data_IF_797804597135
#
_entry.id   IF_797804597135
#
_cell.length_a   1.000
_cell.length_b   1.000
_cell.length_c   1.000
_cell.angle_alpha   90.00
_cell.angle_beta   90.00
_cell.angle_gamma   90.00
#
_symmetry.space_group_name_H-M   'P 1'
#
loop_
_entity.id
_entity.type
_entity.pdbx_description
1 polymer ?
#
# COMPACT_ATOMS: atom_id res chain seq x y z
N UNK A 1 13.46 -14.14 -0.06
CA UNK A 1 14.07 -14.17 1.52
C UNK A 1 12.47 -14.25 2.10
N UNK A 2 11.73 -13.00 2.27
CA UNK A 2 10.59 -13.71 3.32
C UNK A 2 9.48 -13.19 2.55
N UNK A 3 8.18 -13.21 2.45
CA UNK A 3 6.90 -12.41 2.30
C UNK A 3 6.89 -12.25 4.11
N UNK A 4 6.00 -10.40 4.09
CA UNK A 4 5.27 -10.11 4.92
C UNK A 4 4.14 -9.67 4.32
N UNK A 5 2.85 -10.54 4.46
CA UNK A 5 1.55 -10.40 3.62
C UNK A 5 1.18 -9.35 3.97
N UNK A 6 -0.02 -9.38 3.09
CA UNK A 6 -0.45 -7.72 3.04
C UNK A 6 -1.42 -7.85 5.04
N UNK A 7 -1.70 -6.94 5.17
CA UNK A 7 -1.98 -7.04 6.82
C UNK A 7 -3.32 -5.93 6.58
N UNK A 8 -4.30 -6.02 6.88
CA UNK A 8 -5.64 -4.80 6.85
C UNK A 8 -5.38 -3.77 7.55
N UNK A 9 -4.85 -4.06 9.02
CA UNK A 9 -4.29 -2.82 10.04
C UNK A 9 -3.52 -2.32 9.31
N UNK A 10 -2.34 -2.47 8.70
CA UNK A 10 -0.87 -1.87 8.18
C UNK A 10 -1.37 -1.48 6.83
N UNK A 11 -1.94 -1.84 6.17
CA UNK A 11 -2.60 -1.56 4.60
C UNK A 11 -1.06 -1.53 3.87
N UNK A 12 -0.41 -2.72 3.75
CA UNK A 12 0.79 -2.72 3.12
C UNK A 12 1.03 -4.17 2.94
N UNK A 13 2.17 -4.50 2.18
CA UNK A 13 2.71 -5.54 2.13
C UNK A 13 4.00 -5.55 1.86
N UNK A 14 5.22 -6.18 1.63
CA UNK A 14 6.31 -6.07 1.77
C UNK A 14 7.17 -7.47 1.07
N UNK A 15 8.02 -7.35 0.87
CA UNK A 15 9.13 -8.62 0.43
C UNK A 15 10.40 -8.78 0.54
N UNK A 16 11.41 -9.57 0.84
CA UNK A 16 12.55 -9.42 1.09
C UNK A 16 13.24 -10.41 0.22
N UNK A 17 13.98 -9.80 -1.01
CA UNK A 17 15.12 -10.65 -1.79
C UNK A 17 16.05 -10.06 -1.75
N UNK A 18 17.16 -11.17 -2.33
CA UNK A 18 18.39 -10.78 -2.40
C UNK A 18 18.59 -10.96 -4.06
N UNK A 19 19.37 -9.66 -4.65
CA UNK A 19 19.68 -9.36 -5.84
C UNK A 19 21.24 -9.00 -6.12
N UNK A 20 22.05 -9.81 -6.48
CA UNK A 20 23.13 -8.86 -6.79
C UNK A 20 24.11 -8.88 -5.37
N UNK A 21 23.97 -9.99 -4.85
CA UNK A 21 24.28 -10.19 -3.19
C UNK A 21 24.08 -8.73 -2.35
N UNK A 22 22.97 -8.41 -2.83
CA UNK A 22 22.29 -7.39 -1.84
C UNK A 22 21.25 -8.05 -1.87
N UNK A 23 20.87 -7.50 -0.36
CA UNK A 23 19.26 -7.79 0.17
C UNK A 23 18.63 -6.37 0.11
N UNK A 24 17.23 -6.40 -0.46
CA UNK A 24 16.33 -5.35 -0.04
C UNK A 24 15.25 -5.65 0.09
N UNK A 25 14.35 -5.32 0.76
CA UNK A 25 13.21 -5.16 1.43
C UNK A 25 12.45 -3.98 0.49
N UNK A 26 11.45 -4.12 -0.62
CA UNK A 26 10.58 -3.83 -1.40
C UNK A 26 9.09 -3.75 -0.19
N UNK A 27 8.37 -2.59 -0.15
CA UNK A 27 6.85 -2.73 0.37
C UNK A 27 6.06 -1.98 -1.06
N UNK A 28 5.00 -2.09 -1.17
CA UNK A 28 3.98 -1.36 -1.19
C UNK A 28 2.36 -1.46 -0.60
N UNK A 29 2.03 -0.22 -0.30
CA UNK A 29 0.62 -0.16 0.18
C UNK A 29 0.27 1.27 -0.13
N UNK A 30 -0.94 1.36 1.28
CA UNK A 30 -1.95 2.98 1.43
C UNK A 30 -0.67 4.08 1.30
N UNK A 31 -1.29 5.38 0.85
CA UNK A 31 0.03 6.76 1.45
C UNK A 31 0.05 6.80 2.58
N UNK A 32 -0.80 6.96 3.52
CA UNK A 32 -0.89 7.01 5.13
C UNK A 32 -0.52 5.80 5.64
N UNK A 33 -0.04 4.85 4.81
CA UNK A 33 0.83 3.64 5.80
C UNK A 33 2.32 3.38 5.15
N UNK A 34 2.62 3.64 4.46
CA UNK A 34 3.91 4.18 3.79
C UNK A 34 4.59 5.39 4.30
N UNK A 35 3.95 6.77 4.25
CA UNK A 35 4.43 8.14 4.29
C UNK A 35 5.17 7.80 5.74
N UNK A 36 4.76 7.22 6.82
CA UNK A 36 5.17 7.46 8.25
C UNK A 36 6.62 6.39 8.28
N UNK A 37 7.07 5.84 7.51
CA UNK A 37 8.27 4.92 7.40
C UNK A 37 9.50 5.30 6.17
N UNK A 38 8.75 6.44 5.62
CA UNK A 38 10.05 6.79 4.65
C UNK A 38 10.95 7.24 5.21
N UNK A 39 12.19 7.57 5.36
CA UNK A 39 13.41 8.20 5.59
C UNK A 39 13.30 9.63 5.56
N UNK A 40 14.01 10.61 6.26
CA UNK A 40 14.03 11.82 6.01
C UNK A 40 14.87 12.26 4.93
N UNK A 41 15.31 11.55 4.07
CA UNK A 41 16.40 11.94 2.88
C UNK A 41 15.01 12.28 1.91
N UNK A 42 13.70 11.75 1.96
CA UNK A 42 13.18 12.03 1.14
C UNK A 42 13.19 13.21 0.92
N UNK A 43 13.44 14.19 -0.31
CA UNK A 43 13.31 15.85 -0.54
C UNK A 43 11.65 16.27 -0.47
N UNK A 44 11.61 17.30 0.26
CA UNK A 44 10.14 17.70 0.58
C UNK A 44 9.34 18.08 -0.83
N UNK A 45 9.99 18.45 -2.12
CA UNK A 45 9.71 18.69 -3.30
C UNK A 45 9.22 16.92 -3.69
N UNK A 46 9.94 16.13 -3.38
CA UNK A 46 9.64 14.74 -4.15
C UNK A 46 8.12 14.57 -3.16
N UNK A 47 8.06 14.64 -1.98
CA UNK A 47 6.40 14.33 -1.41
C UNK A 47 5.76 15.14 -2.12
N UNK A 48 5.90 16.68 -2.13
CA UNK A 48 4.87 17.31 -2.97
C UNK A 48 4.17 17.04 -4.26
N UNK A 49 5.20 17.03 -5.30
CA UNK A 49 5.02 16.32 -6.75
C UNK A 49 4.31 15.15 -6.53
N UNK A 50 4.68 13.80 -5.57
CA UNK A 50 3.80 12.50 -5.61
C UNK A 50 2.80 12.95 -4.79
N UNK A 51 2.33 13.87 -4.24
CA UNK A 51 1.31 13.89 -3.11
C UNK A 51 0.20 14.68 -4.45
N UNK A 52 0.56 15.43 -4.80
CA UNK A 52 -0.13 16.12 -6.45
C UNK A 52 -0.51 15.02 -7.43
N UNK A 53 0.28 13.66 -7.91
CA UNK A 53 -0.01 12.97 -8.68
C UNK A 53 -1.00 11.95 -7.91
N UNK A 54 -0.98 11.97 -7.05
CA UNK A 54 -1.74 11.26 -5.74
C UNK A 54 -3.30 11.44 -6.19
N UNK A 55 -3.69 12.72 -6.11
CA UNK A 55 -4.31 13.51 -6.03
C UNK A 55 -4.92 13.32 -7.50
N UNK A 56 -4.16 13.76 -8.47
CA UNK A 56 -4.64 13.52 -10.04
C UNK A 56 -5.01 12.29 -10.54
N UNK A 57 -4.75 11.20 -9.53
CA UNK A 57 -4.75 10.23 -9.83
C UNK A 57 -6.35 9.87 -9.22
N UNK A 58 -6.50 10.13 -8.13
CA UNK A 58 -8.02 9.64 -6.89
C UNK A 58 -8.73 10.37 -7.99
N UNK A 59 -8.33 11.92 -8.84
CA UNK A 59 -9.72 12.56 -9.57
C UNK A 59 -9.83 11.87 -10.28
N UNK A 60 -9.42 10.43 -11.14
CA UNK A 60 -9.63 10.05 -12.31
C UNK A 60 -10.10 8.79 -11.95
N UNK A 61 -10.57 8.46 -11.01
CA UNK A 61 -10.95 7.07 -10.21
C UNK A 61 -9.76 5.92 -10.17
N UNK A 62 -8.66 6.49 -9.97
CA UNK A 62 -7.80 5.52 -10.04
C UNK A 62 -7.31 5.16 -8.49
N UNK A 63 -6.90 4.01 -8.37
CA UNK A 63 -6.77 3.45 -6.55
C UNK A 63 -4.93 3.91 -6.61
N UNK A 64 -4.33 4.75 -5.57
CA UNK A 64 -3.03 4.73 -5.68
C UNK A 64 -2.74 3.78 -5.02
N UNK A 65 -1.22 3.46 -5.52
CA UNK A 65 -0.48 2.32 -4.08
C UNK A 65 1.02 2.94 -3.97
N UNK A 66 1.36 3.36 -3.08
CA UNK A 66 3.06 3.83 -3.02
C UNK A 66 3.49 2.58 -2.95
N UNK A 67 4.87 3.05 -3.72
CA UNK A 67 5.78 1.98 -3.72
C UNK A 67 7.29 2.39 -3.08
N UNK A 68 8.42 1.77 -2.20
CA UNK A 68 9.24 2.16 -1.61
C UNK A 68 10.22 0.93 -1.43
N UNK A 69 11.46 1.26 -1.13
CA UNK A 69 12.71 0.19 -0.73
C UNK A 69 13.84 0.03 0.44
N UNK A 70 14.05 -0.58 1.06
CA UNK A 70 15.23 -0.03 1.34
C UNK A 70 16.43 -1.37 1.28
N UNK A 71 17.60 -1.08 1.15
CA UNK A 71 18.77 -1.91 1.11
C UNK A 71 18.99 -2.55 2.94
N UNK A 72 19.04 -3.62 2.93
CA UNK A 72 19.55 -4.05 3.98
C UNK A 72 20.60 -4.90 4.15
N UNK A 73 21.53 -4.75 5.55
CA UNK A 73 23.13 -5.21 5.54
C UNK A 73 22.68 -6.84 5.86
N UNK A 74 23.50 -7.31 6.04
CA UNK A 74 23.36 -8.92 5.92
C UNK A 74 22.86 -9.38 7.65
N UNK A 75 23.86 -8.48 8.27
CA UNK A 75 23.70 -8.53 9.76
C UNK A 75 21.70 -8.05 10.07
N UNK A 76 21.69 -6.82 9.65
CA UNK A 76 20.17 -6.51 10.08
C UNK A 76 19.46 -7.77 9.72
N UNK A 77 19.31 -8.05 8.20
CA UNK A 77 18.66 -9.51 7.64
C UNK A 77 18.29 -10.71 8.54
N UNK A 78 19.73 -11.00 9.21
CA UNK A 78 19.79 -12.15 9.63
C UNK A 78 19.21 -11.71 11.56
N UNK A 79 19.58 -10.84 11.91
CA UNK A 79 19.14 -10.68 13.40
C UNK A 79 17.58 -10.76 13.28
N UNK A 80 17.25 -9.64 12.33
CA UNK A 80 15.51 -9.40 12.37
C UNK A 80 14.80 -10.94 11.63
N UNK A 81 15.02 -11.66 10.83
CA UNK A 81 14.99 -12.89 10.26
C UNK A 81 15.16 -14.30 11.60
N UNK A 82 15.97 -13.91 12.41
CA UNK A 82 15.56 -14.64 14.10
C UNK A 82 14.33 -14.60 14.70
N UNK A 83 14.30 -13.01 15.13
CA UNK A 83 12.97 -12.31 16.03
C UNK A 83 11.56 -13.02 14.78
N UNK A 84 11.90 -12.55 13.66
CA UNK A 84 10.66 -12.95 12.95
C UNK A 84 10.23 -14.75 12.62
N UNK A 85 11.33 -15.45 13.30
CA UNK A 85 11.23 -17.07 12.96
C UNK A 85 10.83 -17.73 14.28
N UNK A 86 11.02 -16.64 15.29
CA UNK A 86 10.67 -16.66 17.08
C UNK A 86 9.30 -16.37 17.11
N UNK A 87 8.94 -15.34 16.44
CA UNK A 87 7.59 -14.74 16.26
C UNK A 87 6.51 -15.84 15.73
N UNK A 88 7.15 -16.63 14.52
CA UNK A 88 6.45 -17.44 13.73
C UNK A 88 5.98 -18.65 14.66
N UNK A 89 6.92 -18.71 15.35
CA UNK A 89 6.65 -20.20 16.37
C UNK A 89 5.78 -20.20 17.28
N UNK A 90 5.10 -19.11 17.86
CA UNK A 90 4.29 -18.76 19.35
C UNK A 90 3.07 -19.27 18.84
N UNK A 91 2.77 -20.02 20.14
CA UNK A 91 1.53 -20.79 20.27
C UNK A 91 0.36 -20.10 20.51
N UNK A 92 0.59 -18.42 20.86
CA UNK A 92 -0.50 -17.57 21.55
C UNK A 92 0.23 -16.50 20.85
N UNK A 93 -0.68 -15.08 20.46
CA UNK A 93 -0.23 -14.07 20.04
C UNK A 93 0.96 -14.34 19.16
N UNK A 94 0.69 -15.09 18.22
CA UNK A 94 1.45 -15.38 16.82
C UNK A 94 1.34 -14.04 15.74
N UNK A 95 0.02 -13.40 15.85
CA UNK A 95 -0.05 -12.77 14.50
C UNK A 95 0.49 -11.18 14.94
N UNK A 96 0.12 -10.83 16.45
CA UNK A 96 0.43 -9.76 16.70
C UNK A 96 2.09 -9.38 16.89
N UNK A 97 2.72 -10.11 17.25
CA UNK A 97 4.70 -10.70 17.16
C UNK A 97 4.98 -10.64 15.78
N UNK A 98 4.32 -11.04 14.71
CA UNK A 98 4.69 -11.14 13.61
C UNK A 98 4.44 -9.48 13.01
N UNK A 99 3.38 -9.06 13.28
CA UNK A 99 2.97 -7.93 13.02
C UNK A 99 4.33 -6.44 13.62
N UNK A 100 4.52 -6.90 14.97
CA UNK A 100 5.43 -5.90 15.47
C UNK A 100 6.82 -6.22 14.98
N UNK A 101 7.63 -7.31 14.25
CA UNK A 101 8.36 -7.77 13.80
C UNK A 101 9.04 -6.94 12.12
N UNK A 102 7.69 -7.13 11.46
CA UNK A 102 6.82 -6.46 10.26
C UNK A 102 7.11 -4.89 10.42
N UNK A 103 7.16 -4.57 11.53
CA UNK A 103 6.94 -2.77 11.98
C UNK A 103 8.35 -2.57 12.07
N UNK A 104 9.38 -3.60 12.57
CA UNK A 104 10.26 -3.41 12.70
C UNK A 104 11.65 -2.92 11.70
N UNK A 105 11.19 -3.82 10.69
CA UNK A 105 11.94 -3.83 9.39
C UNK A 105 11.42 -2.75 8.50
N UNK A 106 10.10 -2.27 8.53
CA UNK A 106 9.50 -1.47 7.48
C UNK A 106 9.62 0.01 8.01
N UNK A 107 11.07 0.75 8.20
CA UNK A 107 11.64 1.56 8.83
C UNK A 107 12.62 2.12 7.41
N UNK A 108 12.84 3.45 7.70
CA UNK A 108 13.85 4.08 6.79
C UNK A 108 13.61 4.15 5.58
N UNK A 109 12.77 3.89 4.86
CA UNK A 109 12.28 3.83 3.70
C UNK A 109 12.82 4.96 2.41
N UNK A 110 13.26 4.30 1.09
CA UNK A 110 12.99 5.43 -0.15
C UNK A 110 12.30 5.31 -0.67
N UNK A 111 11.68 6.56 -1.30
CA UNK A 111 10.65 6.39 -1.76
C UNK A 111 10.92 6.04 -3.33
N UNK A 112 9.85 5.40 -3.80
CA UNK A 112 10.35 4.80 -4.93
C UNK A 112 9.83 5.66 -6.59
N UNK A 113 8.27 5.54 -5.63
CA UNK A 113 7.34 6.34 -6.06
C UNK A 113 5.68 6.26 -6.43
N UNK A 114 4.72 6.49 -7.04
CA UNK A 114 3.26 5.85 -7.12
C UNK A 114 2.64 5.35 -8.31
N UNK A 115 1.65 4.03 -8.07
CA UNK A 115 1.36 3.15 -9.00
C UNK A 115 0.30 3.79 -9.22
N UNK A 116 -0.80 3.93 -10.22
CA UNK A 116 -2.06 4.48 -10.21
C UNK A 116 -2.94 3.30 -11.29
N UNK A 117 -3.82 2.68 -10.06
CA UNK A 117 -4.25 0.97 -10.71
C UNK A 117 -6.27 1.36 -10.87
N UNK A 118 -6.28 1.71 -12.37
CA UNK A 118 -7.70 1.71 -12.95
C UNK A 118 -8.28 0.20 -12.38
N UNK A 119 -9.95 0.19 -11.86
CA UNK A 119 -10.90 -0.65 -11.68
C UNK A 119 -11.23 -0.59 -12.70
N UNK A 120 -11.63 -1.44 -13.61
CA UNK A 120 -12.52 -0.82 -14.55
C UNK A 120 -14.46 -0.89 -14.72
N UNK A 121 -15.05 0.05 -14.38
CA UNK A 121 -16.22 -0.60 -15.03
C UNK A 121 -16.44 -1.42 -15.65
N UNK A 122 -18.04 -2.08 -15.74
CA UNK A 122 -18.51 -2.69 -16.74
C UNK A 122 -18.97 -2.25 -18.20
N UNK A 123 -18.44 -2.09 -18.90
CA UNK A 123 -18.97 -1.88 -20.39
C UNK A 123 -20.45 -1.13 -20.32
N UNK A 124 -20.88 0.29 -20.98
CA UNK A 124 -22.28 0.75 -20.55
C UNK A 124 -22.73 1.38 -19.21
N UNK A 125 -21.68 1.03 -18.53
CA UNK A 125 -22.16 1.52 -16.57
C UNK A 125 -22.60 2.74 -16.61
N UNK A 126 -21.85 3.81 -17.28
CA UNK A 126 -21.17 5.07 -17.33
C UNK A 126 -22.31 5.87 -17.61
N UNK A 127 -23.04 5.27 -19.00
CA UNK A 127 -23.88 5.86 -19.67
C UNK A 127 -25.32 5.39 -19.20
N UNK A 128 -25.54 4.15 -18.71
CA UNK A 128 -26.70 3.40 -17.78
C UNK A 128 -27.44 4.24 -16.78
N UNK A 129 -26.06 4.64 -15.96
CA UNK A 129 -26.28 5.52 -14.82
C UNK A 129 -26.65 6.95 -15.10
N UNK A 130 -26.06 7.37 -16.13
CA UNK A 130 -26.30 9.02 -16.84
C UNK A 130 -27.72 8.83 -17.14
N UNK A 131 -27.92 7.89 -17.81
CA UNK A 131 -29.80 7.66 -18.79
C UNK A 131 -30.66 7.86 -17.48
N UNK A 132 -30.22 6.76 -16.64
CA UNK A 132 -31.25 6.90 -15.14
C UNK A 132 -31.06 7.79 -14.01
N UNK A 133 -30.15 8.75 -13.93
CA UNK A 133 -30.60 10.18 -13.27
C UNK A 133 -30.62 11.09 -13.93
N UNK A 134 -30.81 11.16 -15.89
CA UNK A 134 -31.99 11.92 -16.10
C UNK A 134 -33.04 11.72 -16.50
N UNK A 135 -33.43 9.95 -16.31
CA UNK A 135 -34.86 9.98 -16.12
C UNK A 135 -35.41 10.65 -14.55
N UNK A 136 -34.45 10.85 -13.61
CA UNK A 136 -34.89 11.17 -12.18
C UNK A 136 -35.00 10.19 -11.25
N UNK A 137 -34.61 9.10 -11.66
CA UNK A 137 -34.32 7.94 -10.74
C UNK A 137 -33.17 8.84 -9.77
N UNK A 138 -32.89 7.89 -8.87
CA UNK A 138 -32.21 8.27 -7.31
C UNK A 138 -31.63 7.03 -7.28
N UNK A 139 -30.08 7.11 -7.42
CA UNK A 139 -29.06 6.25 -7.19
C UNK A 139 -28.20 6.03 -6.57
N UNK A 140 -28.08 4.69 -5.54
CA UNK A 140 -27.61 4.57 -4.14
C UNK A 140 -26.78 3.55 -4.16
N UNK A 141 -25.72 4.05 -4.26
CA UNK A 141 -24.43 2.38 -4.23
C UNK A 141 -24.13 2.13 -2.83
N UNK A 142 -24.66 1.06 -2.43
CA UNK A 142 -24.57 -0.21 -1.35
C UNK A 142 -23.05 -0.92 -1.69
N UNK A 143 -22.20 -0.71 -0.87
CA UNK A 143 -20.83 -1.48 -1.16
C UNK A 143 -20.76 -2.26 0.31
N UNK A 144 -19.74 -3.25 0.35
CA UNK A 144 -19.44 -3.67 1.62
C UNK A 144 -17.99 -3.54 1.56
N UNK A 145 -17.20 -2.93 0.63
CA UNK A 145 -15.66 -2.37 0.61
C UNK A 145 -15.23 -1.40 1.50
N UNK A 146 -14.51 -1.58 2.56
CA UNK A 146 -13.86 -0.54 3.69
C UNK A 146 -13.75 0.52 2.51
N UNK A 147 -14.35 2.18 3.48
CA UNK A 147 -14.81 3.80 3.05
C UNK A 147 -13.57 3.67 2.00
N UNK A 148 -14.41 3.36 0.44
CA UNK A 148 -13.60 3.89 -0.33
C UNK A 148 -13.93 5.50 -0.54
N UNK A 149 -12.95 6.34 -0.63
CA UNK A 149 -13.27 7.79 -1.08
C UNK A 149 -14.03 7.74 -1.56
N UNK A 150 -15.15 8.31 -1.77
CA UNK A 150 -16.82 7.85 -2.76
C UNK A 150 -15.96 8.39 -4.28
N UNK A 151 -15.05 9.33 -4.34
CA UNK A 151 -14.55 10.00 -5.69
C UNK A 151 -13.59 8.38 -6.28
N UNK A 152 -13.39 7.73 -5.93
CA UNK A 152 -12.65 6.08 -6.83
C UNK A 152 -14.25 5.06 -7.67
N UNK A 153 -15.58 6.20 -7.23
CA UNK A 153 -16.41 5.69 -7.92
C UNK A 153 -16.90 6.47 -8.60
N UNK A 154 -16.78 6.80 -9.87
CA UNK A 154 -17.39 8.04 -10.84
C UNK A 154 -18.35 7.25 -11.07
N UNK A 155 -19.20 7.72 -10.57
CA UNK A 155 -21.09 7.38 -11.30
C UNK A 155 -21.58 8.82 -10.97
#
# INVERSE_FOLDING_TARGET
LCLLPFDSTRKRMSIIVRMNNQIFLFIKGAETSIWPHLNGFNNEVVKANTEQHIHMFAERGYRSLLVAYRQLTLTEFEEWYQCYTRAANLLEGREEAISETAVNIERNLILTGVTAVEDKLQDGVPESIESLRLAGIKIWLLTGDKQVNEICLQV
#
